data_IF_815791215657
#
_entry.id   IF_815791215657
#
_cell.length_a   1.000
_cell.length_b   1.000
_cell.length_c   1.000
_cell.angle_alpha   90.00
_cell.angle_beta   90.00
_cell.angle_gamma   90.00
#
_symmetry.space_group_name_H-M   'P 1'
#
loop_
_entity.id
_entity.type
_entity.pdbx_description
1 polymer ?
#
# COMPACT_ATOMS: atom_id res chain seq x y z
N UNK A 1 14.00 -24.75 -20.58
CA UNK A 1 12.89 -24.88 -19.90
C UNK A 1 12.09 -23.73 -20.29
N UNK A 2 11.49 -23.89 -21.26
CA UNK A 2 10.04 -22.49 -21.68
C UNK A 2 9.70 -22.03 -20.30
N UNK A 3 9.87 -20.95 -19.87
CA UNK A 3 9.06 -20.37 -18.61
C UNK A 3 7.60 -19.97 -19.38
N UNK A 4 6.49 -20.70 -18.63
CA UNK A 4 4.92 -20.45 -18.63
C UNK A 4 4.68 -19.55 -19.08
N UNK A 5 3.35 -19.00 -19.22
CA UNK A 5 3.45 -17.48 -19.98
C UNK A 5 3.50 -16.97 -17.95
N UNK A 6 3.75 -15.71 -17.68
CA UNK A 6 3.79 -14.82 -16.66
C UNK A 6 2.63 -14.47 -16.61
N UNK A 7 1.72 -14.44 -15.19
CA UNK A 7 0.29 -13.81 -15.36
C UNK A 7 0.59 -12.22 -14.03
N UNK A 8 0.15 -11.28 -13.92
CA UNK A 8 0.40 -10.18 -13.59
C UNK A 8 -0.97 -10.14 -12.93
N UNK A 9 -1.07 -9.43 -11.59
CA UNK A 9 -2.02 -9.17 -10.42
C UNK A 9 -1.73 -7.22 -10.42
N UNK A 10 -2.78 -6.89 -11.07
CA UNK A 10 -3.02 -5.30 -10.98
C UNK A 10 -3.85 -4.66 -9.89
N UNK A 11 -3.04 -3.85 -8.80
CA UNK A 11 -4.50 -3.10 -7.89
C UNK A 11 -4.32 -2.11 -8.24
N UNK A 12 -5.76 -1.46 -8.34
CA UNK A 12 -5.83 -0.29 -8.49
C UNK A 12 -5.96 0.44 -7.05
N UNK A 13 -5.30 2.22 -7.16
CA UNK A 13 -5.95 3.09 -6.14
C UNK A 13 -7.38 2.96 -5.58
N UNK A 14 -7.80 3.31 -4.79
CA UNK A 14 -9.30 3.17 -4.60
C UNK A 14 -9.33 3.72 -2.85
N UNK A 15 -8.60 3.79 -2.25
CA UNK A 15 -8.97 4.17 -0.23
C UNK A 15 -9.01 3.39 0.67
N UNK A 16 -10.14 2.75 1.06
CA UNK A 16 -10.71 2.11 1.88
C UNK A 16 -11.68 1.00 1.35
N UNK A 17 -11.83 1.14 -0.16
CA UNK A 17 -12.36 -0.20 -1.12
C UNK A 17 -10.78 -0.73 -1.40
N UNK A 18 -9.88 -0.73 -1.05
CA UNK A 18 -8.94 -1.77 -1.03
C UNK A 18 -9.10 -3.05 -0.52
N UNK A 19 -10.20 -2.79 0.30
CA UNK A 19 -10.73 -4.12 1.18
C UNK A 19 -11.30 -5.01 0.43
N UNK A 20 -11.39 -4.69 -0.50
CA UNK A 20 -12.23 -5.82 -1.83
C UNK A 20 -11.09 -5.94 -2.31
N UNK A 21 -9.83 -5.54 -2.64
CA UNK A 21 -8.82 -6.66 -3.33
C UNK A 21 -8.52 -7.37 -2.70
N UNK A 22 -8.79 -7.75 -0.91
CA UNK A 22 -7.92 -8.86 -0.21
C UNK A 22 -9.31 -9.30 -0.03
N UNK A 23 -10.70 -8.94 0.08
CA UNK A 23 -11.67 -10.36 0.07
C UNK A 23 -11.32 -11.06 -1.41
N UNK A 24 -10.98 -11.05 -2.74
CA UNK A 24 -10.81 -11.25 -3.85
C UNK A 24 -9.74 -12.11 -3.77
N UNK A 25 -8.79 -11.36 -2.98
CA UNK A 25 -7.14 -12.67 -2.75
C UNK A 25 -7.43 -13.56 -2.09
N UNK A 26 -8.60 -13.68 -0.84
CA UNK A 26 -8.65 -14.60 -0.01
C UNK A 26 -9.83 -15.85 -0.74
N UNK A 27 -10.25 -15.15 -1.43
CA UNK A 27 -11.22 -16.55 -2.68
C UNK A 27 -10.48 -17.05 -3.33
N UNK A 28 -9.46 -16.27 -4.15
CA UNK A 28 -8.14 -16.63 -5.13
C UNK A 28 -7.26 -18.50 -4.29
N UNK A 29 -7.12 -17.49 -3.04
CA UNK A 29 -6.58 -18.33 -2.38
C UNK A 29 -7.28 -19.69 -1.94
N UNK A 30 -7.90 -19.69 -1.43
CA UNK A 30 -9.35 -20.98 -1.26
C UNK A 30 -9.50 -21.36 -2.57
N UNK A 31 -10.10 -21.15 -3.41
CA UNK A 31 -10.54 -21.60 -5.15
C UNK A 31 -8.91 -22.12 -5.40
N UNK A 32 -8.04 -21.54 -5.36
CA UNK A 32 -6.93 -22.18 -6.55
C UNK A 32 -5.71 -23.30 -5.57
N UNK A 33 -6.08 -23.20 -4.04
CA UNK A 33 -4.94 -24.01 -2.64
C UNK A 33 -3.72 -23.82 -2.82
N UNK A 34 -3.48 -22.57 -4.13
CA UNK A 34 -1.77 -21.88 -4.23
C UNK A 34 -0.78 -21.72 -2.92
N UNK A 35 -0.10 -22.59 -3.07
CA UNK A 35 1.09 -22.40 -1.84
C UNK A 35 1.88 -21.40 -2.12
N UNK A 36 2.60 -21.07 -3.39
CA UNK A 36 2.95 -20.28 -4.02
C UNK A 36 1.95 -19.03 -4.76
N UNK A 37 2.37 -17.65 -5.19
CA UNK A 37 1.41 -16.89 -5.68
C UNK A 37 1.31 -17.40 -7.07
N UNK A 38 0.30 -17.46 -7.56
CA UNK A 38 -0.31 -17.58 -9.20
C UNK A 38 -0.02 -16.55 -9.50
N UNK A 39 0.34 -15.37 -9.15
CA UNK A 39 1.02 -14.03 -10.04
C UNK A 39 2.00 -14.09 -9.67
N UNK A 40 2.84 -13.88 -10.86
CA UNK A 40 4.48 -13.34 -11.02
C UNK A 40 4.56 -12.32 -10.85
N UNK A 41 3.83 -10.97 -11.04
CA UNK A 41 4.02 -9.91 -11.45
C UNK A 41 2.92 -9.26 -10.38
N UNK A 42 3.20 -8.22 -9.96
CA UNK A 42 2.12 -7.50 -8.91
C UNK A 42 2.26 -6.07 -9.08
N UNK A 43 1.64 -5.28 -9.40
CA UNK A 43 1.35 -3.72 -9.39
C UNK A 43 0.52 -3.29 -8.44
N UNK A 44 0.97 -2.26 -8.30
CA UNK A 44 -0.25 -1.46 -7.42
C UNK A 44 0.17 0.39 -7.36
N UNK A 45 -1.38 0.55 -7.24
CA UNK A 45 -0.98 2.26 -7.06
C UNK A 45 -1.73 2.52 -5.73
N UNK A 46 -1.38 3.54 -5.22
CA UNK A 46 -1.96 4.65 -3.71
C UNK A 46 -2.54 2.90 -2.79
N UNK A 47 -3.42 2.68 -2.47
CA UNK A 47 -3.58 1.46 -1.67
C UNK A 47 -3.60 0.38 -2.35
N UNK A 48 -3.76 0.22 -3.53
CA UNK A 48 -3.54 -1.21 -4.19
C UNK A 48 -1.91 -1.55 -4.26
N UNK A 49 -0.74 -0.47 -4.01
CA UNK A 49 0.10 -0.79 -3.86
C UNK A 49 0.63 -1.21 -2.60
N UNK A 50 0.16 -0.96 -1.40
CA UNK A 50 0.06 -1.42 0.04
C UNK A 50 -0.22 -3.00 -0.36
N UNK A 51 -1.69 -2.99 -0.37
CA UNK A 51 -1.62 -4.55 -0.81
C UNK A 51 -0.51 -5.52 -2.18
N UNK A 52 -0.48 -4.58 -3.10
CA UNK A 52 0.13 -5.24 -4.06
C UNK A 52 1.98 -5.63 -3.21
N UNK A 53 2.32 -4.72 -2.67
CA UNK A 53 3.52 -4.76 -1.53
C UNK A 53 3.53 -6.00 -0.67
N UNK A 54 2.46 -5.91 -0.22
CA UNK A 54 2.01 -6.96 0.79
C UNK A 54 1.96 -8.73 0.53
N UNK A 55 1.38 -8.81 -0.57
CA UNK A 55 1.14 -10.08 -1.51
C UNK A 55 2.40 -10.52 -2.34
N UNK A 56 3.58 -9.46 -2.74
CA UNK A 56 4.83 -9.19 -3.32
C UNK A 56 5.79 -10.15 -2.33
N UNK A 57 5.79 -9.63 -0.99
CA UNK A 57 6.48 -9.59 -0.16
C UNK A 57 5.96 -11.73 0.38
N UNK A 58 4.91 -11.71 0.25
CA UNK A 58 4.30 -13.43 0.60
C UNK A 58 4.28 -14.20 -0.32
N UNK A 59 4.88 -13.71 -1.88
CA UNK A 59 4.38 -14.61 -2.71
C UNK A 59 4.82 -16.21 -2.65
N UNK A 60 6.01 -16.68 -1.82
CA UNK A 60 6.36 -17.90 -1.62
C UNK A 60 5.25 -18.78 -0.54
N UNK A 61 4.15 -18.28 0.01
CA UNK A 61 3.25 -18.45 1.08
C UNK A 61 2.01 -17.17 0.48
N UNK A 62 1.79 -17.79 -0.46
CA UNK A 62 0.22 -17.13 -0.97
C UNK A 62 -1.15 -17.41 0.23
N UNK A 63 -1.26 -18.51 0.43
CA UNK A 63 -2.08 -18.44 1.46
C UNK A 63 -2.25 -17.65 2.74
N UNK A 64 -0.70 -17.92 3.60
CA UNK A 64 -0.35 -17.13 4.53
C UNK A 64 -0.49 -14.99 4.39
N UNK A 65 -0.09 -15.01 3.02
CA UNK A 65 -0.24 -13.71 2.74
C UNK A 65 -1.42 -13.02 2.73
N UNK A 66 -2.27 -13.82 1.68
CA UNK A 66 -3.74 -13.24 1.88
C UNK A 66 -4.41 -13.40 3.50
N UNK A 67 -3.92 -14.44 4.34
CA UNK A 67 -4.59 -14.13 5.81
C UNK A 67 -4.25 -13.39 6.43
N UNK A 68 -3.08 -12.89 6.62
CA UNK A 68 -2.27 -12.01 6.93
C UNK A 68 -2.68 -10.74 6.81
N UNK A 69 -2.78 -10.13 5.18
CA UNK A 69 -4.00 -9.01 4.35
C UNK A 69 -4.84 -8.63 4.80
N UNK A 70 -5.53 -9.79 5.18
CA UNK A 70 -7.15 -10.05 5.70
C UNK A 70 -6.86 -9.52 7.31
N UNK A 71 -6.21 -10.00 8.13
CA UNK A 71 -5.84 -9.60 9.36
C UNK A 71 -5.76 -8.05 9.61
N UNK A 72 -4.75 -7.46 8.57
CA UNK A 72 -4.48 -6.49 8.73
C UNK A 72 -5.46 -5.37 8.19
N UNK A 73 -5.96 -5.56 7.55
CA UNK A 73 -7.23 -4.86 7.13
C UNK A 73 -8.51 -4.50 7.99
N UNK A 74 -8.76 -5.89 8.72
CA UNK A 74 -9.32 -6.30 9.32
C UNK A 74 -9.11 -5.22 10.79
N UNK A 75 -7.93 -5.25 11.18
CA UNK A 75 -7.51 -4.48 12.20
C UNK A 75 -7.06 -3.03 11.95
N UNK A 76 -7.45 -2.51 10.55
CA UNK A 76 -7.38 -0.88 10.09
C UNK A 76 -8.17 -0.21 11.08
N UNK A 77 -7.94 0.67 11.77
CA UNK A 77 -8.70 1.91 12.66
C UNK A 77 -8.31 3.18 11.99
N UNK A 78 -8.52 4.67 11.78
CA UNK A 78 -8.64 5.71 11.52
C UNK A 78 -7.39 6.22 12.32
N UNK A 79 -7.03 5.83 13.44
CA UNK A 79 -6.19 5.72 14.30
C UNK A 79 -4.42 5.27 13.53
N UNK A 80 -4.73 3.93 12.94
CA UNK A 80 -3.69 3.75 12.22
C UNK A 80 -3.47 4.37 10.87
N UNK A 81 -3.74 5.28 10.27
CA UNK A 81 -3.89 5.13 8.95
C UNK A 81 -3.49 7.06 9.20
N UNK A 82 -4.10 8.11 10.16
CA UNK A 82 -3.65 9.17 10.62
C UNK A 82 -4.09 9.41 12.22
N UNK A 83 -3.34 10.61 12.34
CA UNK A 83 -3.50 10.93 13.92
C UNK A 83 -5.24 11.70 13.86
N UNK A 84 -5.82 11.12 14.72
CA UNK A 84 -7.06 11.31 14.82
C UNK A 84 -7.25 12.22 15.84
N UNK A 85 -6.37 12.91 16.47
CA UNK A 85 -6.48 13.58 17.36
C UNK A 85 -7.26 15.19 16.85
N UNK A 86 -8.30 15.07 17.55
CA UNK A 86 -9.39 16.80 16.83
C UNK A 86 -8.33 17.48 16.72
N UNK A 87 -7.50 18.24 17.70
CA UNK A 87 -6.31 19.10 17.77
C UNK A 87 -5.63 19.08 16.54
N UNK A 88 -5.12 18.03 16.63
CA UNK A 88 -4.64 18.32 14.67
C UNK A 88 -5.04 18.38 13.89
N UNK A 89 -6.05 17.93 13.48
CA UNK A 89 -7.06 17.92 12.76
C UNK A 89 -7.17 19.56 12.82
N UNK A 90 -8.05 20.19 13.54
CA UNK A 90 -8.04 21.86 13.54
C UNK A 90 -7.03 22.07 13.08
N UNK A 91 -5.74 21.98 13.82
CA UNK A 91 -4.59 22.90 13.55
C UNK A 91 -4.17 22.71 11.95
N UNK A 92 -4.54 21.43 11.45
CA UNK A 92 -4.13 20.97 9.85
C UNK A 92 -5.45 21.99 9.24
N UNK A 93 -6.33 21.96 9.45
CA UNK A 93 -7.36 23.20 8.91
C UNK A 93 -7.11 24.38 9.10
N UNK A 94 -6.65 24.91 10.18
CA UNK A 94 -6.54 26.12 11.06
C UNK A 94 -4.93 26.55 9.79
N UNK A 95 -4.11 25.57 9.49
CA UNK A 95 -2.86 25.81 8.79
C UNK A 95 -3.28 26.16 6.96
N UNK A 96 -4.29 25.19 6.70
CA UNK A 96 -4.94 25.60 5.21
C UNK A 96 -5.58 26.52 4.86
N UNK A 97 -6.15 26.83 5.98
CA UNK A 97 -6.91 28.83 6.02
C UNK A 97 -6.31 29.47 6.48
N UNK A 98 -5.30 29.65 6.98
CA UNK A 98 -4.58 30.35 6.59
C UNK A 98 -2.98 30.71 5.62
N UNK A 99 -2.72 29.79 5.13
CA UNK A 99 -2.46 29.70 4.02
C UNK A 99 -3.25 30.41 2.98
N UNK A 100 -4.57 30.26 2.78
CA UNK A 100 -5.45 30.21 2.27
C UNK A 100 -5.60 32.22 2.34
N UNK A 101 -5.65 32.34 3.39
CA UNK A 101 -5.95 33.92 3.68
C UNK A 101 -4.53 34.87 3.26
N UNK A 102 -3.65 34.09 3.97
CA UNK A 102 -1.99 34.67 3.73
C UNK A 102 -1.00 34.50 2.97
N UNK A 103 -1.74 33.22 2.36
CA UNK A 103 -0.05 32.77 1.37
C UNK A 103 -0.08 34.19 -0.06
N UNK A 104 -0.88 34.96 -0.01
CA UNK A 104 -0.25 36.27 -0.89
C UNK A 104 0.86 37.19 -0.22
N UNK A 105 0.76 37.08 1.15
CA UNK A 105 1.84 37.80 1.86
C UNK A 105 3.38 37.08 2.11
N UNK A 106 2.96 35.56 1.38
CA UNK A 106 4.37 34.70 1.54
C UNK A 106 4.52 33.49 2.24
N UNK A 107 3.37 33.62 3.37
CA UNK A 107 3.13 32.80 4.30
C UNK A 107 2.61 31.13 3.26
N UNK A 108 3.72 30.67 3.69
CA UNK A 108 3.26 28.96 3.09
C UNK A 108 3.63 27.89 4.20
N UNK A 109 2.55 27.16 4.68
CA UNK A 109 2.80 26.36 5.33
C UNK A 109 3.08 24.90 4.98
N UNK A 110 4.56 24.80 5.03
CA UNK A 110 5.37 23.56 4.06
C UNK A 110 4.65 22.38 5.15
N UNK A 111 3.76 21.94 4.75
CA UNK A 111 4.06 20.02 5.56
C UNK A 111 2.01 19.77 4.86
N UNK A 112 2.14 17.84 4.83
CA UNK A 112 1.06 17.73 4.46
C UNK A 112 -0.01 17.74 5.32
N UNK A 113 -1.58 17.84 4.61
CA UNK A 113 -2.72 18.00 5.60
C UNK A 113 -3.27 17.63 6.50
N UNK A 114 -2.36 15.72 6.44
CA UNK A 114 -2.41 15.07 7.67
C UNK A 114 -0.81 14.39 8.18
N UNK A 115 -1.02 14.42 8.83
CA UNK A 115 0.16 13.64 10.11
C UNK A 115 -0.30 11.79 9.66
N UNK A 116 1.03 11.63 8.66
CA UNK A 116 0.89 9.97 8.05
C UNK A 116 2.06 9.19 8.65
N UNK A 117 2.84 9.67 9.68
CA UNK A 117 3.90 9.13 10.68
C UNK A 117 2.95 7.41 11.01
N UNK A 118 1.87 7.32 11.15
CA UNK A 118 1.44 6.23 12.08
C UNK A 118 1.12 5.29 10.89
N UNK A 119 0.95 5.43 9.49
CA UNK A 119 1.31 4.77 8.42
C UNK A 119 2.45 4.80 7.93
N UNK A 120 3.17 5.25 7.99
CA UNK A 120 4.64 4.96 7.55
C UNK A 120 5.01 3.99 8.35
N UNK A 121 5.10 4.12 9.90
CA UNK A 121 5.38 3.06 10.76
C UNK A 121 4.63 1.85 10.81
N UNK A 122 3.64 1.54 10.14
CA UNK A 122 2.52 0.72 9.60
C UNK A 122 3.18 -0.19 8.50
N UNK A 123 3.73 0.67 7.33
CA UNK A 123 4.62 0.29 5.89
C UNK A 123 5.25 -0.15 6.74
N UNK A 124 6.44 0.29 7.59
CA UNK A 124 8.50 -0.42 7.79
C UNK A 124 7.85 -1.53 8.22
N UNK A 125 6.93 -1.60 9.47
CA UNK A 125 6.67 -3.04 9.64
C UNK A 125 6.42 -4.12 8.97
N UNK A 126 5.33 -4.14 8.40
CA UNK A 126 4.81 -5.04 7.46
C UNK A 126 5.56 -4.86 5.87
N UNK A 127 5.83 -4.07 5.72
CA UNK A 127 7.49 -4.38 4.51
C UNK A 127 8.69 -4.89 4.63
N UNK A 128 8.95 -6.04 4.71
CA UNK A 128 10.33 -6.83 5.34
C UNK A 128 11.02 -6.94 4.37
N UNK A 129 11.98 -5.70 3.20
CA UNK A 129 12.71 -6.25 1.94
C UNK A 129 13.21 -7.46 1.87
N UNK A 130 13.96 -7.96 3.24
CA UNK A 130 14.61 -9.74 3.25
C UNK A 130 13.49 -10.60 2.58
N UNK A 131 12.05 -10.30 3.01
CA UNK A 131 11.27 -11.11 1.99
C UNK A 131 10.68 -11.42 0.74
N UNK A 132 11.24 -9.88 0.27
CA UNK A 132 10.59 -9.31 -0.92
C UNK A 132 11.78 -10.08 -2.08
N UNK A 133 13.26 -9.61 -1.85
CA UNK A 133 14.38 -10.10 -2.06
C UNK A 133 14.16 -11.85 -2.37
N UNK A 134 14.26 -12.62 -1.67
CA UNK A 134 14.04 -13.85 -1.18
C UNK A 134 12.57 -14.47 -1.94
N UNK A 135 11.66 -13.51 -2.13
CA UNK A 135 10.50 -13.92 -3.41
C UNK A 135 10.87 -13.58 -4.65
N UNK A 136 11.95 -12.49 -4.73
CA UNK A 136 12.49 -12.74 -6.70
C UNK A 136 13.53 -13.47 -6.86
N UNK A 137 14.24 -13.98 -5.95
CA UNK A 137 15.48 -15.16 -6.00
C UNK A 137 15.08 -16.27 -5.94
N UNK A 138 13.66 -16.74 -5.33
CA UNK A 138 12.73 -18.08 -5.43
C UNK A 138 11.95 -18.03 -6.23
N UNK A 139 11.91 -17.26 -7.48
CA UNK A 139 11.48 -17.08 -8.59
C UNK A 139 9.72 -16.84 -8.12
N UNK A 140 9.57 -16.99 -6.88
CA UNK A 140 7.85 -17.07 -6.24
C UNK A 140 7.62 -15.80 -7.12
N UNK A 141 8.26 -14.59 -6.73
CA UNK A 141 7.63 -12.89 -7.67
C UNK A 141 8.90 -12.82 -8.77
N UNK A 142 8.04 -12.68 -9.99
CA UNK A 142 9.48 -11.99 -11.00
C UNK A 142 9.65 -10.64 -11.01
N UNK A 143 8.32 -9.89 -10.23
CA UNK A 143 8.52 -8.12 -10.69
C UNK A 143 7.45 -7.66 -9.29
N UNK A 144 8.04 -6.80 -8.83
CA UNK A 144 6.57 -6.02 -8.23
C UNK A 144 6.76 -4.01 -8.47
N UNK A 145 5.88 -4.04 -8.94
CA UNK A 145 5.21 -2.65 -9.51
C UNK A 145 4.46 -1.60 -8.72
N UNK A 146 5.72 -0.53 -8.24
CA UNK A 146 4.51 1.00 -7.44
C UNK A 146 4.71 1.53 -8.39
N UNK A 147 3.40 2.67 -8.29
CA UNK A 147 3.56 4.02 -8.93
C UNK A 147 3.39 4.94 -7.90
N UNK A 148 4.14 6.09 -8.05
CA UNK A 148 4.06 7.23 -7.31
C UNK A 148 4.23 8.47 -8.27
N UNK A 149 3.30 9.67 -7.92
CA UNK A 149 3.95 10.94 -8.50
C UNK A 149 4.82 11.58 -7.26
N UNK A 150 5.50 11.99 -7.92
CA UNK A 150 6.85 13.58 -7.75
C UNK A 150 6.05 15.12 -8.19
N UNK A 151 5.63 15.46 -6.66
CA UNK A 151 5.02 16.85 -6.82
C UNK A 151 6.05 17.65 -7.40
N UNK A 152 7.50 17.59 -6.46
CA UNK A 152 8.58 18.41 -7.25
C UNK A 152 9.01 18.22 -8.20
N UNK A 153 9.46 17.11 -8.83
CA UNK A 153 10.20 16.99 -10.34
C UNK A 153 8.57 16.24 -11.41
N UNK A 154 7.55 16.45 -11.37
CA UNK A 154 6.84 16.72 -12.53
C UNK A 154 6.51 15.25 -12.75
N UNK A 155 6.77 14.18 -12.21
CA UNK A 155 7.08 13.10 -12.66
C UNK A 155 5.96 12.26 -12.40
N UNK A 156 5.55 10.80 -13.10
CA UNK A 156 4.22 9.97 -12.57
C UNK A 156 4.84 8.28 -12.79
#
# INVERSE_FOLDING_TARGET
>A
MEQGPKTALVLQGGGARGAYHVGVLMALAEITGARRSPFHIVCGSSVGAINAASIGVAANDFQRGTKHLSSLWRGLRCDAIYNTDALSLLLSTGRLASTMMFGYLGFSAAGGLLDYSPLKRLLEREFQRSHLEHAIQSKALHALCITASSYEGGQA
#
